data_IF_409181998316
#
_entry.id   IF_409181998316
#
_cell.length_a   1.000
_cell.length_b   1.000
_cell.length_c   1.000
_cell.angle_alpha   90.00
_cell.angle_beta   90.00
_cell.angle_gamma   90.00
#
_symmetry.space_group_name_H-M   'P 1'
#
loop_
_entity.id
_entity.type
_entity.pdbx_description
1 polymer ?
#
# COMPACT_ATOMS: atom_id res chain seq x y z
N UNK A 1 10.11 4.86 8.94
CA UNK A 1 10.22 4.24 10.33
C UNK A 1 10.92 4.50 11.81
N UNK A 2 12.71 5.34 10.95
CA UNK A 2 13.22 5.90 12.33
C UNK A 2 12.93 6.90 13.14
N UNK A 3 11.92 7.43 12.38
CA UNK A 3 11.60 9.06 13.57
C UNK A 3 10.11 8.40 13.98
N UNK A 4 9.64 6.96 13.11
CA UNK A 4 7.90 7.04 14.02
C UNK A 4 7.75 6.89 15.02
N UNK A 5 7.09 7.52 16.24
CA UNK A 5 7.10 7.24 17.71
C UNK A 5 6.00 5.81 17.88
N UNK A 6 5.65 5.31 17.18
CA UNK A 6 4.67 4.41 16.66
C UNK A 6 4.58 4.15 15.25
N UNK A 7 4.42 2.38 15.32
CA UNK A 7 4.39 1.69 14.57
C UNK A 7 3.82 0.75 14.18
N UNK A 8 2.44 0.70 13.18
CA UNK A 8 1.39 -0.19 13.59
C UNK A 8 2.28 -1.62 12.16
N UNK A 9 2.65 -2.48 12.82
CA UNK A 9 2.70 -3.96 11.80
C UNK A 9 1.15 -4.56 11.53
N UNK A 10 0.68 -4.31 10.47
CA UNK A 10 -0.40 -5.04 9.53
C UNK A 10 -0.40 -6.49 9.07
N UNK A 11 -1.16 -7.01 8.82
CA UNK A 11 -1.10 -8.34 8.14
C UNK A 11 -0.76 -9.46 8.30
N UNK A 12 -1.15 -9.68 9.47
CA UNK A 12 -0.79 -10.76 10.74
C UNK A 12 -0.66 -11.95 10.10
N UNK A 13 -2.05 -12.00 10.03
CA UNK A 13 -2.94 -13.57 9.42
C UNK A 13 -1.99 -14.15 7.98
N UNK A 14 -1.04 -13.18 7.38
CA UNK A 14 -0.12 -13.61 6.03
C UNK A 14 1.36 -13.80 6.64
N UNK A 15 1.83 -14.10 7.95
CA UNK A 15 2.70 -14.07 8.18
C UNK A 15 3.22 -15.25 8.91
N UNK A 16 4.00 -16.12 9.14
CA UNK A 16 4.22 -17.17 10.06
C UNK A 16 4.94 -15.98 11.21
N UNK A 17 4.83 -16.95 12.56
CA UNK A 17 5.25 -16.46 13.98
C UNK A 17 6.82 -16.41 13.41
N UNK A 18 7.59 -16.58 13.09
CA UNK A 18 9.31 -16.46 12.56
C UNK A 18 9.53 -15.32 11.64
N UNK A 19 8.38 -15.15 10.76
CA UNK A 19 8.64 -14.34 9.70
C UNK A 19 8.06 -13.17 10.67
N UNK A 20 7.41 -13.44 11.27
CA UNK A 20 6.64 -11.72 11.76
C UNK A 20 8.11 -11.82 12.85
N UNK A 21 8.90 -12.10 13.65
CA UNK A 21 10.15 -12.08 14.49
C UNK A 21 10.83 -11.42 13.62
N UNK A 22 11.58 -11.83 12.66
CA UNK A 22 12.33 -11.68 11.64
C UNK A 22 11.99 -9.73 11.83
N UNK A 23 10.79 -9.49 10.98
CA UNK A 23 10.28 -7.86 10.75
C UNK A 23 10.15 -7.31 11.66
N UNK A 24 9.83 -7.76 12.99
CA UNK A 24 9.94 -6.91 14.39
C UNK A 24 11.17 -6.17 14.75
N UNK A 25 12.65 -7.75 14.56
CA UNK A 25 13.62 -7.42 14.67
C UNK A 25 14.58 -6.47 14.55
N UNK A 26 14.03 -6.40 12.51
CA UNK A 26 14.38 -5.31 11.52
C UNK A 26 14.18 -3.86 11.95
N UNK A 27 12.84 -3.87 12.42
CA UNK A 27 11.91 -2.51 12.59
C UNK A 27 12.96 -2.11 13.75
N UNK A 28 13.33 -3.06 15.29
CA UNK A 28 14.02 -2.84 16.24
C UNK A 28 15.28 -1.88 16.18
N UNK A 29 15.76 -2.26 14.75
CA UNK A 29 17.25 -2.13 14.41
C UNK A 29 17.15 -1.13 13.81
N UNK A 30 16.27 -0.37 13.34
CA UNK A 30 16.07 0.90 12.71
C UNK A 30 15.60 1.78 13.91
N UNK A 31 14.29 1.41 14.28
CA UNK A 31 13.75 2.19 15.40
C UNK A 31 13.72 1.83 16.72
N UNK A 32 14.22 1.27 17.43
CA UNK A 32 14.33 0.78 19.37
C UNK A 32 13.67 1.42 19.72
N UNK A 33 12.73 2.36 20.04
CA UNK A 33 12.17 3.51 20.94
C UNK A 33 10.66 3.39 20.45
N UNK A 34 10.22 2.98 18.70
CA UNK A 34 8.95 2.76 18.56
C UNK A 34 8.23 2.00 19.31
N UNK A 35 7.17 2.44 19.36
CA UNK A 35 5.54 1.16 19.98
C UNK A 35 5.35 0.82 18.65
N UNK A 36 5.51 -0.83 19.27
CA UNK A 36 4.75 -1.46 17.80
C UNK A 36 3.42 -2.19 18.42
N UNK A 37 2.40 -2.11 17.64
CA UNK A 37 1.91 -2.70 17.12
C UNK A 37 1.12 -3.52 16.62
N UNK A 38 0.91 -4.48 16.68
CA UNK A 38 0.25 -5.79 16.04
C UNK A 38 -1.17 -5.43 15.18
N UNK A 39 -1.31 -5.93 14.25
CA UNK A 39 -2.91 -5.53 13.10
C UNK A 39 -3.03 -6.39 12.44
N UNK A 40 -3.70 -7.00 12.11
CA UNK A 40 -4.59 -7.34 11.14
C UNK A 40 -6.45 -6.64 10.77
N UNK A 41 -6.15 -6.50 9.21
CA UNK A 41 -6.91 -5.88 8.31
C UNK A 41 -7.08 -4.14 9.01
N UNK A 42 -5.77 -3.75 9.62
CA UNK A 42 -5.64 -2.33 10.21
C UNK A 42 -6.47 -2.03 11.21
N UNK A 43 -7.21 -3.47 11.96
CA UNK A 43 -7.97 -3.50 13.32
C UNK A 43 -6.38 -3.05 14.42
N UNK A 44 -6.35 -2.45 14.85
CA UNK A 44 -5.70 -1.36 16.35
C UNK A 44 -6.31 -0.55 16.84
N UNK A 45 -6.32 -0.44 17.62
CA UNK A 45 -7.07 0.62 18.72
C UNK A 45 -6.84 2.23 18.66
N UNK A 46 -7.61 3.04 17.79
CA UNK A 46 -7.26 4.14 17.77
C UNK A 46 -6.66 5.39 18.86
N UNK A 47 -6.65 4.74 20.15
CA UNK A 47 -6.83 5.37 21.12
C UNK A 47 -4.89 5.43 21.53
N UNK A 48 -4.60 4.19 20.87
CA UNK A 48 -3.22 4.34 20.60
C UNK A 48 -2.26 4.92 19.54
N UNK A 49 -2.77 5.24 18.94
CA UNK A 49 -2.42 6.13 17.98
C UNK A 49 -2.46 7.65 17.89
N UNK A 50 -4.06 8.17 18.54
CA UNK A 50 -3.88 9.74 18.43
C UNK A 50 -3.95 10.34 19.92
N UNK A 51 -3.62 11.12 20.26
CA UNK A 51 -3.06 12.22 21.25
C UNK A 51 -1.89 11.78 22.21
N UNK A 52 -1.16 10.99 20.87
CA UNK A 52 0.07 10.42 22.08
C UNK A 52 1.06 11.64 22.79
N UNK A 53 1.23 12.84 22.26
CA UNK A 53 1.78 13.90 22.27
C UNK A 53 3.55 13.73 22.14
N UNK A 54 3.36 12.56 21.29
CA UNK A 54 4.63 11.05 21.29
C UNK A 54 5.89 11.95 20.20
N UNK A 55 6.22 13.18 20.13
CA UNK A 55 6.63 14.20 19.47
C UNK A 55 6.75 15.25 20.33
N UNK A 56 8.49 14.92 21.42
CA UNK A 56 9.28 15.73 21.84
C UNK A 56 10.51 15.66 21.66
N UNK A 57 10.54 17.08 21.01
CA UNK A 57 12.09 17.57 20.27
C UNK A 57 13.16 17.79 21.11
N UNK A 58 13.09 17.65 22.52
CA UNK A 58 14.11 17.70 23.29
C UNK A 58 14.58 16.57 23.48
N UNK A 59 13.70 15.67 23.54
CA UNK A 59 14.39 14.10 23.85
C UNK A 59 15.02 13.55 22.48
N UNK A 60 14.57 13.99 21.40
CA UNK A 60 14.91 13.74 19.58
C UNK A 60 16.17 14.00 19.64
N UNK A 61 16.42 15.91 20.37
CA UNK A 61 17.49 16.16 20.17
C UNK A 61 18.61 15.79 20.93
N UNK A 62 18.48 15.25 22.15
CA UNK A 62 19.15 14.34 23.14
C UNK A 62 19.83 12.93 22.44
N UNK A 63 18.98 11.92 22.12
CA UNK A 63 18.67 10.93 21.76
C UNK A 63 20.04 10.80 20.12
N UNK A 64 19.37 11.67 18.96
CA UNK A 64 20.10 12.27 18.41
C UNK A 64 20.82 13.48 17.92
N UNK A 65 21.34 14.20 18.45
CA UNK A 65 22.13 15.21 18.44
C UNK A 65 22.16 15.87 16.84
N UNK A 66 22.52 15.03 15.95
CA UNK A 66 22.73 15.66 14.36
C UNK A 66 21.24 15.71 14.14
N UNK A 67 20.22 15.30 14.57
CA UNK A 67 18.62 15.70 14.10
C UNK A 67 18.88 16.46 12.94
N UNK A 68 19.19 17.63 13.13
CA UNK A 68 18.94 19.05 12.40
C UNK A 68 19.89 19.51 10.99
N UNK A 69 21.13 18.38 11.21
CA UNK A 69 21.71 18.14 9.96
C UNK A 69 21.31 17.96 8.70
N UNK A 70 21.27 18.75 8.16
CA UNK A 70 20.81 18.78 6.27
C UNK A 70 21.40 17.27 5.60
N UNK A 71 22.41 16.68 5.92
CA UNK A 71 22.95 15.76 5.38
C UNK A 71 22.18 13.65 5.56
N UNK A 72 21.66 13.86 6.12
CA UNK A 72 20.49 12.77 6.59
C UNK A 72 19.23 12.09 6.05
N UNK A 73 19.24 12.53 4.60
CA UNK A 73 17.94 12.34 3.59
C UNK A 73 18.69 11.62 2.63
N UNK A 74 18.41 10.11 2.09
CA UNK A 74 18.37 9.52 1.65
C UNK A 74 17.69 9.91 0.48
N UNK A 75 17.00 10.63 -0.26
CA UNK A 75 16.21 10.69 -0.98
C UNK A 75 16.36 9.57 -1.96
N UNK A 76 15.46 8.59 -2.20
CA UNK A 76 15.21 7.68 -3.11
C UNK A 76 14.50 8.19 -4.26
N UNK A 77 15.26 9.04 -4.84
CA UNK A 77 14.13 10.14 -5.84
C UNK A 77 13.36 9.13 -6.93
N UNK A 78 13.43 7.69 -7.55
CA UNK A 78 12.42 6.91 -8.66
C UNK A 78 11.48 6.62 -7.90
N UNK A 79 10.72 6.60 -6.82
CA UNK A 79 9.43 6.77 -6.74
C UNK A 79 8.62 7.60 -7.38
N UNK A 80 7.40 6.50 -8.44
CA UNK A 80 6.18 7.58 -8.60
C UNK A 80 5.17 6.45 -8.17
N UNK A 81 4.19 7.31 -8.70
CA UNK A 81 3.08 6.94 -8.83
C UNK A 81 2.30 7.04 -10.26
N UNK A 82 1.13 6.23 -10.28
CA UNK A 82 0.25 6.13 -11.62
C UNK A 82 -1.07 5.77 -11.17
N UNK A 83 -1.75 6.89 -11.74
CA UNK A 83 -3.01 6.63 -11.49
C UNK A 83 -3.42 6.41 -13.26
N UNK A 84 -4.37 5.14 -13.39
CA UNK A 84 -5.16 5.08 -14.38
C UNK A 84 -6.64 4.90 -13.94
N UNK A 85 -7.42 5.23 -14.88
CA UNK A 85 -8.54 5.74 -14.75
C UNK A 85 -9.70 4.87 -16.04
N UNK A 86 -10.43 4.11 -16.11
CA UNK A 86 -11.18 3.31 -17.77
C UNK A 86 -12.66 3.60 -16.70
N UNK A 87 -13.43 4.35 -18.11
CA UNK A 87 -14.87 4.95 -18.10
C UNK A 87 -15.38 3.31 -18.66
N UNK A 88 -15.37 2.35 -18.49
CA UNK A 88 -15.91 1.08 -19.08
C UNK A 88 -15.99 -0.45 -17.82
N UNK A 89 -16.64 -0.77 -18.05
CA UNK A 89 -16.87 -2.21 -16.98
C UNK A 89 -15.67 -2.88 -17.84
N UNK A 90 -14.70 -3.43 -16.71
CA UNK A 90 -13.96 -4.64 -17.19
C UNK A 90 -14.21 -6.24 -16.92
N UNK A 91 -13.48 -6.97 -17.85
CA UNK A 91 -13.91 -8.20 -17.55
C UNK A 91 -13.07 -9.06 -16.18
N UNK A 92 -13.27 -9.72 -15.38
CA UNK A 92 -12.57 -9.68 -14.06
C UNK A 92 -11.35 -10.96 -14.39
N UNK A 93 -11.98 -11.77 -15.49
CA UNK A 93 -10.79 -12.72 -16.27
C UNK A 93 -9.38 -12.49 -16.72
N UNK A 94 -9.89 -10.92 -17.67
CA UNK A 94 -8.56 -10.16 -18.19
C UNK A 94 -8.24 -9.75 -17.12
N UNK A 95 -8.24 -8.81 -15.97
CA UNK A 95 -7.71 -8.48 -15.47
C UNK A 95 -6.99 -9.35 -13.91
N UNK A 96 -7.68 -10.42 -13.88
CA UNK A 96 -6.96 -11.27 -12.89
C UNK A 96 -5.78 -11.77 -13.64
N UNK A 97 -5.76 -11.72 -15.04
CA UNK A 97 -4.71 -12.73 -15.92
C UNK A 97 -3.31 -11.35 -15.90
N UNK A 98 -3.65 -10.50 -16.01
CA UNK A 98 -2.87 -9.10 -16.62
C UNK A 98 -2.30 -8.80 -15.30
N UNK A 99 -3.37 -8.38 -14.12
CA UNK A 99 -2.81 -8.07 -13.16
C UNK A 99 -1.66 -9.05 -12.05
N UNK A 100 -2.43 -10.64 -11.86
CA UNK A 100 -1.52 -11.49 -11.59
C UNK A 100 0.27 -11.34 -12.23
N UNK A 101 -0.03 -11.46 -13.79
CA UNK A 101 1.25 -11.41 -14.47
C UNK A 101 2.44 -10.14 -13.96
N UNK A 102 1.58 -9.16 -13.97
CA UNK A 102 2.25 -7.68 -13.65
C UNK A 102 3.14 -7.59 -12.37
N UNK A 103 1.91 -7.81 -10.97
CA UNK A 103 2.79 -8.61 -9.99
C UNK A 103 3.92 -9.56 -10.25
N UNK A 104 3.43 -10.79 -10.64
CA UNK A 104 4.66 -11.93 -10.87
C UNK A 104 6.34 -10.92 -11.64
N UNK A 105 6.03 -10.69 -12.84
CA UNK A 105 6.98 -9.91 -13.19
C UNK A 105 7.74 -8.41 -13.06
N UNK A 106 6.61 -7.34 -12.47
CA UNK A 106 7.01 -6.38 -11.67
C UNK A 106 7.05 -5.92 -10.28
N UNK A 107 6.48 -6.97 -9.35
CA UNK A 107 6.15 -6.49 -7.89
C UNK A 107 7.10 -6.39 -6.98
N UNK A 108 8.67 -6.59 -7.37
CA UNK A 108 9.75 -6.11 -6.85
C UNK A 108 10.14 -4.13 -6.81
N UNK A 109 9.24 -3.81 -7.98
CA UNK A 109 9.44 -2.50 -7.88
C UNK A 109 7.53 -1.94 -7.72
N UNK A 110 7.05 -2.52 -8.18
CA UNK A 110 5.46 -2.34 -7.25
C UNK A 110 5.47 -2.45 -5.79
N UNK A 111 5.54 -1.20 -4.97
CA UNK A 111 5.54 -1.39 -3.45
C UNK A 111 4.32 -0.73 -3.00
N UNK A 112 2.98 -0.90 -3.88
CA UNK A 112 1.96 -1.19 -3.52
C UNK A 112 0.94 0.01 -5.01
N UNK A 113 -0.40 -1.77 -4.84
CA UNK A 113 -1.37 -1.23 -5.84
C UNK A 113 -2.64 -1.11 -5.23
N UNK A 114 -3.71 0.13 -5.20
CA UNK A 114 -5.05 -0.20 -4.75
C UNK A 114 -5.78 -0.13 -6.09
N UNK A 115 -6.95 -0.09 -6.11
CA UNK A 115 -7.79 -0.14 -7.31
C UNK A 115 -9.15 -0.50 -6.85
N UNK A 116 -10.23 0.80 -7.63
CA UNK A 116 -11.57 0.17 -7.17
C UNK A 116 -12.32 0.17 -8.86
N UNK A 117 -12.98 -0.84 -8.88
CA UNK A 117 -12.98 -1.88 -10.32
C UNK A 117 -14.65 -1.88 -10.33
N UNK A 118 -14.72 -1.24 -11.39
CA UNK A 118 -16.11 -1.67 -11.82
C UNK A 118 -16.34 -3.21 -13.09
N UNK A 119 -16.80 -4.34 -12.30
CA UNK A 119 -16.24 -5.43 -13.17
C UNK A 119 -18.03 -5.65 -14.21
N UNK A 120 -18.15 -6.71 -15.22
CA UNK A 120 -19.40 -6.41 -16.32
C UNK A 120 -20.16 -7.67 -15.29
N UNK A 121 -21.59 -7.40 -15.17
CA UNK A 121 -22.70 -8.18 -14.39
C UNK A 121 -22.37 -8.01 -13.03
N UNK A 122 -21.76 -6.97 -12.08
CA UNK A 122 -21.70 -6.74 -10.94
C UNK A 122 -21.81 -5.37 -10.86
N UNK A 123 -23.18 -5.31 -9.29
CA UNK A 123 -23.28 -4.21 -9.01
C UNK A 123 -22.96 -3.57 -8.29
N UNK A 124 -22.43 -3.85 -7.43
CA UNK A 124 -20.59 -4.17 -6.58
C UNK A 124 -19.19 -2.96 -6.57
N UNK A 125 -18.87 -2.45 -6.12
CA UNK A 125 -17.41 -1.93 -6.49
C UNK A 125 -16.40 -3.08 -6.16
N UNK A 126 -15.31 -3.40 -6.80
CA UNK A 126 -14.19 -4.81 -6.33
C UNK A 126 -13.61 -3.88 -6.09
N UNK A 127 -13.45 -3.78 -4.64
CA UNK A 127 -11.62 -2.94 -4.01
C UNK A 127 -10.84 -3.81 -3.94
N UNK A 128 -9.74 -4.07 -4.75
CA UNK A 128 -8.10 -4.19 -5.20
C UNK A 128 -7.35 -3.77 -4.95
N UNK A 129 -6.49 -4.06 -3.49
CA UNK A 129 -5.23 -3.97 -2.86
C UNK A 129 -3.72 -5.44 -3.71
N UNK A 130 -2.59 -4.06 -3.52
CA UNK A 130 -1.81 -5.47 -3.62
C UNK A 130 -0.37 -4.45 -3.33
N UNK A 131 0.41 -5.54 -2.09
CA UNK A 131 1.27 -4.87 -1.59
C UNK A 131 2.97 -5.61 -2.46
N UNK A 132 3.36 -5.36 -3.25
CA UNK A 132 4.77 -6.14 -3.76
C UNK A 132 3.86 -7.77 -4.84
N UNK A 133 3.77 -8.70 -4.43
CA UNK A 133 3.36 -9.61 -5.66
C UNK A 133 2.27 -9.95 -4.92
N UNK A 134 1.84 -9.87 -3.28
CA UNK A 134 0.66 -10.40 -2.68
C UNK A 134 -0.39 -9.03 -2.95
N UNK A 135 -1.56 -9.89 -3.67
CA UNK A 135 -2.92 -9.55 -4.44
C UNK A 135 -4.27 -9.64 -2.83
N UNK A 136 -4.88 -8.93 -2.75
CA UNK A 136 -6.34 -9.67 -2.32
C UNK A 136 -7.24 -8.57 -2.73
N UNK A 137 -8.85 -8.87 -2.94
CA UNK A 137 -9.66 -7.68 -3.20
C UNK A 137 -11.15 -8.64 -2.81
N UNK A 138 -11.60 -7.77 -2.37
CA UNK A 138 -13.23 -7.94 -1.98
C UNK A 138 -14.32 -6.89 -2.83
N UNK A 139 -15.44 -7.94 -2.78
CA UNK A 139 -16.38 -6.55 -3.13
C UNK A 139 -16.84 -6.09 -2.22
N UNK A 140 -17.14 -4.13 -2.19
CA UNK A 140 -17.63 -3.59 -0.93
C UNK A 140 -18.48 -3.46 -1.33
N UNK A 141 -19.14 -1.64 -1.18
CA UNK A 141 -20.97 -1.29 -1.03
C UNK A 141 -21.14 -1.04 -2.82
N UNK A 142 -22.28 -1.42 -3.21
CA UNK A 142 -22.72 -1.12 -5.02
C UNK A 142 -22.48 0.45 -5.17
N UNK A 143 -22.64 0.48 -6.67
CA UNK A 143 -22.44 1.72 -7.21
C UNK A 143 -24.29 2.49 -6.79
N UNK A 144 -23.78 3.74 -6.55
CA UNK A 144 -25.06 4.40 -6.18
C UNK A 144 -25.80 4.68 -7.56
N UNK A 145 -27.11 4.72 -7.89
CA UNK A 145 -27.76 5.23 -9.25
C UNK A 145 -27.17 6.31 -10.40
N UNK A 146 -26.36 7.48 -8.97
CA UNK A 146 -26.23 8.43 -10.18
C UNK A 146 -24.37 8.46 -10.31
N UNK A 147 -24.14 6.86 -9.76
CA UNK A 147 -22.40 7.01 -9.97
C UNK A 147 -22.20 6.64 -11.15
N UNK A 148 -21.00 7.56 -11.94
CA UNK A 148 -20.36 7.09 -13.42
C UNK A 148 -19.40 5.70 -12.95
N UNK A 149 -20.11 4.74 -13.31
CA UNK A 149 -18.71 3.50 -13.30
C UNK A 149 -17.79 3.78 -13.72
N UNK A 150 -17.00 3.82 -13.26
CA UNK A 150 -15.49 4.52 -13.86
C UNK A 150 -14.35 2.92 -12.93
N UNK A 151 -13.60 2.56 -13.60
CA UNK A 151 -12.14 1.18 -12.85
C UNK A 151 -11.27 2.46 -12.60
N UNK A 152 -10.75 2.30 -10.89
CA UNK A 152 -9.23 3.29 -11.25
C UNK A 152 -8.49 2.62 -10.57
N UNK A 153 -7.30 2.33 -10.92
CA UNK A 153 -6.53 1.80 -10.31
C UNK A 153 -4.87 2.99 -10.49
N UNK A 154 -4.51 2.94 -8.80
CA UNK A 154 -3.13 3.50 -8.98
C UNK A 154 -1.73 2.19 -8.51
N UNK A 155 -0.76 2.42 -9.24
CA UNK A 155 0.51 2.04 -8.76
C UNK A 155 1.04 2.99 -8.16
N UNK A 156 2.04 2.58 -7.17
CA UNK A 156 2.96 3.38 -5.95
C UNK A 156 4.77 2.23 -6.34
N UNK A 157 5.59 2.95 -7.19
CA UNK A 157 6.49 1.79 -7.15
C UNK A 157 7.83 2.73 -7.60
N UNK A 158 9.20 1.70 -8.06
CA UNK A 158 10.02 2.68 -8.46
C UNK A 158 9.85 2.36 -10.09
N UNK A 159 10.16 2.83 -10.85
CA UNK A 159 10.49 2.95 -12.81
C UNK A 159 9.90 2.10 -13.59
N UNK A 160 8.34 2.53 -12.85
CA UNK A 160 7.28 2.44 -13.66
C UNK A 160 6.86 2.50 -14.90
N UNK A 161 6.50 1.79 -16.22
CA UNK A 161 6.26 1.56 -17.24
C UNK A 161 4.69 2.19 -17.46
N UNK A 162 4.45 3.71 -17.36
CA UNK A 162 3.15 4.36 -17.63
C UNK A 162 2.33 3.74 -18.86
N UNK A 163 2.90 3.67 -19.71
CA UNK A 163 2.68 3.21 -21.22
C UNK A 163 2.22 1.60 -20.96
N UNK A 164 2.99 1.05 -20.61
CA UNK A 164 2.84 -0.71 -20.80
C UNK A 164 1.28 -0.67 -19.58
N UNK A 165 1.39 -0.10 -18.44
CA UNK A 165 0.67 -0.67 -17.42
C UNK A 165 -0.99 0.10 -18.13
N UNK A 166 -1.05 0.88 -18.40
CA UNK A 166 -1.96 1.73 -19.13
C UNK A 166 -2.40 0.97 -20.31
N UNK A 167 -2.19 0.51 -21.00
CA UNK A 167 -2.36 -0.63 -22.35
C UNK A 167 -2.76 -1.94 -21.65
N UNK A 168 -1.94 -2.44 -20.59
CA UNK A 168 -2.64 -4.05 -19.61
C UNK A 168 -3.83 -3.50 -19.46
N UNK A 169 -4.24 -2.34 -18.39
CA UNK A 169 -5.40 -2.10 -17.80
C UNK A 169 -6.48 -1.83 -19.17
N UNK A 170 -6.65 -0.88 -19.94
CA UNK A 170 -7.31 -0.98 -21.18
C UNK A 170 -7.73 -1.74 -21.99
N UNK A 171 -7.02 -2.94 -22.06
CA UNK A 171 -7.18 -4.18 -22.66
C UNK A 171 -7.75 -5.12 -21.78
N UNK A 172 -8.42 -4.83 -20.20
CA UNK A 172 -9.07 -5.52 -19.38
C UNK A 172 -10.61 -5.28 -20.01
N UNK A 173 -10.98 -3.82 -20.57
CA UNK A 173 -12.03 -3.55 -20.99
C UNK A 173 -13.17 -4.84 -21.51
N UNK A 174 -14.20 -4.85 -21.29
CA UNK A 174 -15.59 -5.30 -21.35
C UNK A 174 -16.10 -5.21 -22.92
#
# INVERSE_FOLDING_TARGET
MAFADVIVLNKLDLVTPEELARVAARIRSVNRYAEIHHATRGNVDVTKLLGLNAFDLGRVLESVPDFLDEDSHTHNEHLNSISLSLDAPLDPEKFNIWIGHILQTEGQNILRTKGILSYKNEDRRFAFQAVHMIADGDFVAPWKATDKRTSRIVFIGRDLNRPQLRRGFESCAA
#
